data_IF_766584586574
#
_entry.id   IF_766584586574
#
_cell.length_a   1.000
_cell.length_b   1.000
_cell.length_c   1.000
_cell.angle_alpha   90.00
_cell.angle_beta   90.00
_cell.angle_gamma   90.00
#
_symmetry.space_group_name_H-M   'P 1'
#
loop_
_entity.id
_entity.type
_entity.pdbx_description
1 polymer ?
#
# COMPACT_ATOMS: atom_id res chain seq x y z
N UNK A 1 6.61 -1.46 -11.71
CA UNK A 1 5.88 -1.62 -12.35
C UNK A 1 6.79 -2.12 -13.88
N UNK A 2 7.44 -0.97 -14.07
CA UNK A 2 8.91 -1.31 -15.76
C UNK A 2 9.41 -2.13 -15.14
N UNK A 3 10.33 -2.15 -14.14
CA UNK A 3 11.25 -3.44 -13.47
C UNK A 3 10.34 -4.99 -13.48
N UNK A 4 9.50 -5.33 -13.35
CA UNK A 4 8.16 -6.45 -13.70
C UNK A 4 8.59 -6.59 -14.64
N UNK A 5 7.94 -5.85 -15.69
CA UNK A 5 7.60 -5.68 -16.86
C UNK A 5 8.86 -5.98 -17.82
N UNK A 6 9.98 -5.55 -17.72
CA UNK A 6 10.89 -5.84 -18.28
C UNK A 6 11.78 -6.93 -17.93
N UNK A 7 11.59 -7.91 -17.18
CA UNK A 7 11.72 -9.01 -16.17
C UNK A 7 11.12 -9.89 -16.12
N UNK A 8 9.78 -10.19 -16.84
CA UNK A 8 8.83 -11.13 -16.90
C UNK A 8 8.05 -11.38 -18.37
N UNK A 9 7.43 -12.47 -18.93
CA UNK A 9 6.86 -12.40 -20.22
C UNK A 9 5.67 -12.09 -20.02
N UNK A 10 4.61 -12.06 -19.08
CA UNK A 10 3.87 -11.77 -18.32
C UNK A 10 4.01 -11.28 -16.82
N UNK A 11 3.09 -10.01 -16.73
CA UNK A 11 2.94 -9.30 -15.12
C UNK A 11 1.14 -9.17 -15.12
N UNK A 12 1.07 -9.78 -14.05
CA UNK A 12 -0.59 -9.67 -13.35
C UNK A 12 -0.27 -8.83 -11.85
N UNK A 13 -0.87 -8.32 -11.81
CA UNK A 13 -1.42 -6.94 -10.80
C UNK A 13 -2.59 -7.34 -10.29
N UNK A 14 -2.32 -7.50 -8.85
CA UNK A 14 -3.20 -7.76 -8.30
C UNK A 14 -3.42 -6.46 -7.34
N UNK A 15 -4.95 -5.86 -7.74
CA UNK A 15 -5.38 -5.03 -6.78
C UNK A 15 -6.32 -5.11 -5.36
N UNK A 16 -5.44 -4.75 -4.45
CA UNK A 16 -6.16 -5.18 -3.03
C UNK A 16 -7.63 -4.24 -2.81
N UNK A 17 -8.84 -5.32 -2.75
CA UNK A 17 -10.31 -4.84 -3.57
C UNK A 17 -10.63 -4.23 -1.51
N UNK A 18 -10.24 -4.60 -0.83
CA UNK A 18 -10.31 -3.81 0.66
C UNK A 18 -10.65 -2.13 0.14
N UNK A 19 -11.92 -1.50 0.90
CA UNK A 19 -12.10 -0.37 0.59
C UNK A 19 -11.94 0.92 2.19
N UNK A 20 -10.90 0.05 2.64
CA UNK A 20 -10.24 0.93 4.14
C UNK A 20 -9.26 1.96 3.65
N UNK A 21 -8.97 2.44 2.24
CA UNK A 21 -8.28 3.53 1.39
C UNK A 21 -8.51 4.28 1.52
N UNK A 22 -8.49 6.06 1.70
CA UNK A 22 -8.87 6.90 1.34
C UNK A 22 -9.28 6.94 -0.03
N UNK A 23 -8.36 6.32 -1.08
CA UNK A 23 -9.19 6.06 -2.40
C UNK A 23 -9.96 4.95 -2.54
N UNK A 24 -11.02 5.08 -3.14
CA UNK A 24 -11.92 3.66 -3.62
C UNK A 24 -11.51 3.00 -3.97
N UNK A 25 -11.62 1.67 -4.09
CA UNK A 25 -11.25 0.63 -4.78
C UNK A 25 -11.26 0.34 -6.30
N UNK A 26 -12.67 1.22 -6.62
CA UNK A 26 -13.00 1.53 -8.16
C UNK A 26 -11.62 2.39 -8.44
N UNK A 27 -11.58 3.38 -7.89
CA UNK A 27 -10.53 5.01 -8.55
C UNK A 27 -9.26 3.94 -8.35
N UNK A 28 -8.87 3.33 -7.66
CA UNK A 28 -7.46 2.98 -7.95
C UNK A 28 -7.66 1.73 -8.40
N UNK A 29 -8.13 0.60 -8.53
CA UNK A 29 -8.18 -0.23 -9.49
C UNK A 29 -8.33 0.68 -10.81
N UNK A 30 -9.09 1.66 -11.69
CA UNK A 30 -8.95 2.63 -12.73
C UNK A 30 -7.98 3.25 -12.94
N UNK A 31 -6.94 3.97 -12.12
CA UNK A 31 -5.95 4.65 -11.89
C UNK A 31 -4.84 3.46 -12.30
N UNK A 32 -4.90 2.20 -11.41
CA UNK A 32 -3.65 1.28 -12.07
C UNK A 32 -3.61 0.42 -13.56
N UNK A 33 -5.25 0.44 -13.88
CA UNK A 33 -5.38 -0.16 -15.30
C UNK A 33 -5.09 1.04 -16.41
N UNK A 34 -5.26 1.98 -15.98
CA UNK A 34 -4.73 3.07 -16.20
C UNK A 34 -3.42 3.52 -17.06
N UNK A 35 -2.68 3.80 -15.41
CA UNK A 35 -1.06 3.64 -15.68
C UNK A 35 -0.27 2.66 -16.68
N UNK A 36 -0.67 1.33 -16.37
CA UNK A 36 -0.55 0.38 -17.62
C UNK A 36 -0.88 -0.36 -19.15
N UNK A 37 -2.04 0.36 -18.90
CA UNK A 37 -2.60 0.15 -20.59
C UNK A 37 -1.40 0.38 -21.82
N UNK A 38 -0.12 1.05 -21.84
CA UNK A 38 0.20 0.82 -22.45
C UNK A 38 1.38 -0.41 -22.78
N UNK A 39 1.34 -0.90 -21.31
CA UNK A 39 2.43 -2.04 -20.93
C UNK A 39 1.75 -3.34 -21.63
N UNK A 40 2.54 -3.93 -22.89
CA UNK A 40 2.27 -5.27 -23.32
C UNK A 40 2.32 -6.44 -22.05
N UNK A 41 1.42 -7.45 -22.21
CA UNK A 41 1.97 -8.27 -21.08
C UNK A 41 1.29 -8.63 -19.88
N UNK A 42 0.87 -7.14 -19.70
CA UNK A 42 0.53 -6.56 -18.29
C UNK A 42 -0.77 -6.82 -18.38
N UNK A 43 -1.48 -7.47 -17.26
CA UNK A 43 -2.77 -7.72 -16.65
C UNK A 43 -3.26 -6.84 -15.47
N UNK A 44 -4.15 -6.67 -15.52
CA UNK A 44 -4.90 -5.87 -13.31
C UNK A 44 -5.82 -6.34 -13.14
N UNK A 45 -6.24 -7.63 -12.20
CA UNK A 45 -6.97 -8.46 -11.51
C UNK A 45 -7.24 -7.63 -10.09
N UNK A 46 -8.56 -7.70 -9.64
CA UNK A 46 -8.83 -7.43 -7.86
C UNK A 46 -8.37 -9.05 -7.54
N UNK A 47 -7.88 -8.49 -6.32
CA UNK A 47 -7.62 -9.48 -5.17
C UNK A 47 -8.49 -10.20 -4.72
N UNK A 48 -9.75 -9.93 -4.92
CA UNK A 48 -11.03 -10.86 -4.32
C UNK A 48 -10.65 -10.57 -3.08
N UNK A 49 -11.55 -11.82 -2.78
CA UNK A 49 -11.60 -12.17 -0.96
C UNK A 49 -10.37 -13.75 -0.43
N UNK A 50 -9.59 -13.39 -1.65
CA UNK A 50 -7.93 -14.39 -1.43
C UNK A 50 -6.71 -13.69 -1.18
N UNK A 51 -6.32 -12.47 -1.46
CA UNK A 51 -4.84 -11.66 -1.27
C UNK A 51 -5.46 -10.29 -0.54
N UNK A 52 -4.84 -10.59 0.39
CA UNK A 52 -4.90 -9.40 1.39
C UNK A 52 -5.91 -8.90 1.49
N UNK A 53 -7.11 -9.79 1.83
CA UNK A 53 -8.56 -9.85 2.45
C UNK A 53 -9.26 -9.65 3.69
N UNK A 54 -9.86 -9.22 4.50
CA UNK A 54 -10.85 -9.70 5.84
C UNK A 54 -10.46 -11.07 5.85
N UNK A 55 -10.81 -11.80 4.85
CA UNK A 55 -10.65 -13.35 4.70
C UNK A 55 -8.85 -14.23 5.49
N UNK A 56 -8.60 -13.95 4.91
CA UNK A 56 -6.48 -13.98 4.69
C UNK A 56 -5.92 -13.61 5.79
N UNK A 57 -6.32 -12.29 6.19
CA UNK A 57 -5.36 -11.31 6.32
C UNK A 57 -6.14 -9.84 7.28
N UNK A 58 -7.02 -10.38 8.22
CA UNK A 58 -8.32 -9.35 8.27
C UNK A 58 -7.44 -7.97 9.85
N UNK A 59 -5.80 -8.52 10.16
CA UNK A 59 -5.21 -7.65 10.71
C UNK A 59 -4.11 -6.63 10.04
N UNK A 60 -4.08 -6.93 8.62
CA UNK A 60 -3.41 -6.27 7.43
C UNK A 60 -3.91 -4.57 7.70
N UNK A 61 -5.49 -4.29 8.38
CA UNK A 61 -5.59 -3.28 8.37
C UNK A 61 -6.16 -2.89 10.04
N UNK A 62 -5.40 -3.61 11.06
CA UNK A 62 -5.42 -3.35 11.73
C UNK A 62 -4.08 -3.03 12.84
N UNK A 63 -3.10 -2.65 13.12
CA UNK A 63 -2.13 -2.38 13.53
C UNK A 63 -1.92 -3.13 14.94
N UNK A 64 -0.92 -3.55 15.25
CA UNK A 64 -0.89 -4.13 16.15
C UNK A 64 -1.30 -5.80 16.81
N UNK A 65 -1.79 -6.15 16.36
CA UNK A 65 -2.31 -7.33 17.40
C UNK A 65 -1.28 -8.33 16.77
N UNK A 66 -1.24 -9.87 18.03
CA UNK A 66 -0.27 -11.04 18.51
C UNK A 66 -0.43 -12.18 17.16
N UNK A 67 -1.43 -11.76 16.38
CA UNK A 67 -2.24 -12.53 15.58
C UNK A 67 -1.65 -12.72 13.86
N UNK A 68 -0.75 -11.19 13.98
CA UNK A 68 -0.10 -10.87 12.73
C UNK A 68 0.67 -11.39 11.92
N UNK A 69 1.74 -12.77 12.73
CA UNK A 69 2.47 -13.60 12.10
C UNK A 69 1.46 -14.87 11.53
N UNK A 70 0.73 -15.31 12.37
CA UNK A 70 -0.20 -16.23 11.74
C UNK A 70 -1.25 -16.22 10.64
N UNK A 71 -1.28 -14.65 10.54
CA UNK A 71 -2.52 -14.29 9.05
C UNK A 71 -1.82 -14.06 7.85
N UNK A 72 -0.11 -13.50 8.06
CA UNK A 72 0.67 -13.14 7.39
C UNK A 72 1.19 -14.26 6.54
N UNK A 73 1.61 -15.14 6.89
CA UNK A 73 1.63 -16.98 6.75
C UNK A 73 0.60 -17.67 6.24
N UNK A 74 -0.16 -17.55 6.63
CA UNK A 74 -1.94 -18.12 5.64
C UNK A 74 -2.14 -17.33 4.32
N UNK A 75 -2.42 -15.87 4.10
CA UNK A 75 -2.42 -15.36 3.02
C UNK A 75 -1.03 -15.44 1.94
N UNK A 76 0.08 -15.76 2.34
CA UNK A 76 1.25 -16.15 1.34
C UNK A 76 0.72 -17.49 1.32
N UNK A 77 0.71 -18.22 2.02
CA UNK A 77 0.46 -19.62 1.67
C UNK A 77 -0.84 -20.30 0.93
N UNK A 78 -1.53 -19.34 1.33
CA UNK A 78 -3.13 -19.17 0.28
C UNK A 78 -2.77 -19.16 -1.54
N UNK A 79 -2.22 -17.73 -1.36
CA UNK A 79 -1.43 -17.56 -2.51
C UNK A 79 -0.02 -18.18 -3.21
N UNK A 80 0.68 -19.03 -2.74
CA UNK A 80 1.41 -19.52 -3.05
C UNK A 80 1.04 -21.02 -3.62
N UNK A 81 0.00 -21.52 -2.58
CA UNK A 81 -0.88 -23.18 -3.10
C UNK A 81 -1.62 -23.40 -3.69
N UNK A 82 -2.55 -21.84 -3.92
CA UNK A 82 -3.38 -22.03 -4.88
C UNK A 82 -4.18 -21.02 -5.90
N UNK A 83 -3.37 -19.78 -5.73
CA UNK A 83 -3.39 -18.83 -7.10
C UNK A 83 -1.92 -18.51 -7.55
N UNK A 84 -0.96 -18.88 -7.45
CA UNK A 84 0.54 -19.08 -7.98
C UNK A 84 0.69 -20.36 -8.60
N UNK A 85 -0.05 -21.14 -8.17
CA UNK A 85 -0.17 -22.40 -9.97
C UNK A 85 -1.05 -22.05 -10.59
N UNK A 86 -2.48 -22.24 -10.35
CA UNK A 86 -3.14 -21.37 -11.18
C UNK A 86 -3.42 -20.63 -11.81
N UNK A 87 -2.07 -19.73 -12.33
CA UNK A 87 -1.77 -18.73 -13.11
C UNK A 87 -0.54 -18.74 -13.87
N UNK A 88 -0.04 -20.00 -13.44
CA UNK A 88 1.26 -20.53 -13.59
C UNK A 88 2.58 -19.03 -13.43
N UNK A 89 2.41 -18.49 -12.25
CA UNK A 89 3.11 -17.33 -10.99
C UNK A 89 4.03 -18.26 -10.98
N UNK A 90 5.53 -17.77 -11.36
CA UNK A 90 7.04 -18.36 -10.36
C UNK A 90 7.35 -17.03 -9.85
N UNK A 91 7.35 -15.97 -10.52
CA UNK A 91 8.02 -14.74 -9.66
C UNK A 91 6.90 -13.84 -8.98
N UNK A 92 7.12 -13.45 -7.61
CA UNK A 92 6.69 -12.55 -6.98
C UNK A 92 7.03 -11.17 -6.69
N UNK A 93 6.75 -10.18 -6.85
CA UNK A 93 7.73 -8.44 -6.96
C UNK A 93 6.74 -8.11 -5.78
N UNK A 94 7.75 -7.52 -4.85
CA UNK A 94 6.86 -6.67 -3.43
C UNK A 94 8.36 -5.25 -3.48
N UNK A 95 7.25 -4.14 -2.84
CA UNK A 95 8.14 -3.03 -2.51
C UNK A 95 9.09 -3.59 -1.39
N UNK A 96 10.15 -2.74 -0.84
CA UNK A 96 10.99 -3.18 0.07
C UNK A 96 10.21 -2.09 0.92
N UNK A 97 10.02 -2.25 2.53
CA UNK A 97 9.02 -1.76 3.23
C UNK A 97 10.37 -1.41 4.73
N UNK A 98 10.73 -0.25 4.65
CA UNK A 98 11.72 -0.34 6.03
C UNK A 98 10.53 0.19 6.95
N UNK A 99 9.78 0.73 7.20
CA UNK A 99 8.94 1.19 8.53
C UNK A 99 7.82 0.59 8.72
N UNK A 100 7.20 0.21 8.18
CA UNK A 100 5.84 -0.65 8.31
C UNK A 100 5.81 -1.65 8.91
N UNK A 101 5.81 -2.53 10.22
CA UNK A 101 5.99 -3.82 10.64
C UNK A 101 4.81 -4.61 9.85
N UNK A 102 3.99 -4.10 9.83
CA UNK A 102 3.07 -5.09 9.28
C UNK A 102 3.50 -5.06 7.84
N UNK A 103 3.64 -4.43 6.85
CA UNK A 103 4.48 -4.77 5.32
C UNK A 103 5.51 -5.81 5.51
N UNK A 104 6.59 -5.44 6.39
CA UNK A 104 7.68 -5.90 6.67
C UNK A 104 7.32 -7.78 7.30
N UNK A 105 6.67 -7.73 8.14
CA UNK A 105 6.10 -9.04 8.69
C UNK A 105 5.57 -9.81 7.38
N UNK A 106 4.77 -9.44 6.56
CA UNK A 106 4.16 -9.98 5.82
C UNK A 106 5.36 -10.42 4.30
N UNK A 107 6.06 -9.26 3.63
CA UNK A 107 7.24 -9.43 3.54
C UNK A 107 8.16 -10.86 3.69
N UNK A 108 8.44 -10.95 5.01
CA UNK A 108 9.08 -12.06 5.80
C UNK A 108 8.52 -13.43 5.57
N UNK A 109 6.99 -13.42 6.12
CA UNK A 109 6.52 -14.76 5.79
C UNK A 109 6.24 -14.94 4.82
N UNK A 110 6.19 -14.46 2.76
CA UNK A 110 6.38 -14.26 1.97
C UNK A 110 7.41 -15.26 1.52
N UNK A 111 8.19 -14.62 2.36
CA UNK A 111 10.16 -14.74 1.94
C UNK A 111 10.40 -16.49 2.25
N UNK A 112 9.71 -17.00 3.08
CA UNK A 112 9.36 -17.93 3.89
C UNK A 112 8.79 -19.44 2.86
N UNK A 113 7.49 -18.77 2.69
CA UNK A 113 6.84 -19.91 2.06
C UNK A 113 6.77 -19.83 1.04
N UNK A 114 7.46 -18.85 0.34
CA UNK A 114 7.60 -18.76 -1.38
C UNK A 114 8.74 -19.50 -1.23
N UNK A 115 10.24 -19.77 -0.84
CA UNK A 115 10.87 -20.61 -0.59
C UNK A 115 10.44 -22.14 -1.11
N UNK A 116 9.41 -22.26 0.14
CA UNK A 116 9.36 -24.08 0.25
C UNK A 116 8.20 -24.33 -1.09
N UNK A 117 8.02 -23.56 -1.54
CA UNK A 117 6.82 -23.58 -3.17
C UNK A 117 7.48 -23.31 -3.96
N UNK A 118 8.54 -22.94 -4.19
CA UNK A 118 9.37 -22.92 -5.83
C UNK A 118 9.35 -21.44 -6.36
N UNK A 119 8.74 -20.63 -5.55
CA UNK A 119 8.43 -19.13 -5.72
C UNK A 119 9.11 -18.48 -5.85
N UNK A 120 9.63 -17.12 -6.42
CA UNK A 120 10.67 -16.32 -6.39
C UNK A 120 10.17 -15.32 -5.68
N UNK A 121 10.83 -14.61 -4.46
CA UNK A 121 10.16 -13.25 -4.06
C UNK A 121 11.15 -12.12 -4.35
N UNK A 122 10.93 -11.22 -5.65
CA UNK A 122 11.97 -10.00 -5.83
C UNK A 122 11.61 -9.07 -4.88
N UNK A 123 12.19 -8.45 -3.98
CA UNK A 123 12.08 -6.98 -3.62
C UNK A 123 12.58 -5.84 -4.29
N UNK A 124 12.11 -5.28 -4.16
CA UNK A 124 12.31 -3.93 -5.65
C UNK A 124 12.27 -2.71 -4.53
N UNK A 125 13.73 -2.28 -4.32
CA UNK A 125 13.92 -1.00 -3.84
C UNK A 125 13.17 -0.18 -4.22
N UNK A 126 12.32 0.83 -2.88
CA UNK A 126 11.78 2.33 -3.05
C UNK A 126 12.68 3.00 -4.23
N UNK A 127 11.26 3.97 -5.05
CA UNK A 127 11.78 5.16 -5.98
C UNK A 127 12.17 6.46 -5.11
N UNK A 128 13.01 6.55 -5.15
CA UNK A 128 13.25 8.23 -5.01
C UNK A 128 13.11 9.24 -5.66
N UNK A 129 12.65 10.47 -5.65
CA UNK A 129 12.57 11.50 -6.56
C UNK A 129 13.32 12.74 -5.82
N UNK A 130 14.52 13.01 -6.52
CA UNK A 130 15.35 13.81 -5.16
C UNK A 130 15.59 13.04 -3.90
N UNK A 131 16.01 14.35 -2.96
CA UNK A 131 15.59 13.32 -1.34
C UNK A 131 14.52 12.70 -0.81
N UNK A 132 13.63 12.43 -1.46
CA UNK A 132 12.52 11.94 -1.06
C UNK A 132 11.82 10.78 -1.70
N UNK A 133 11.54 9.87 -0.68
CA UNK A 133 10.85 8.25 -0.74
C UNK A 133 9.47 8.28 -1.63
N UNK A 134 9.07 7.85 -2.84
CA UNK A 134 8.26 7.95 -3.30
C UNK A 134 7.05 6.87 -2.48
N UNK A 135 6.01 7.59 -1.73
CA UNK A 135 5.30 6.68 -1.14
C UNK A 135 3.45 7.24 -1.14
N UNK A 136 2.53 6.33 -0.89
CA UNK A 136 1.48 7.16 -0.73
C UNK A 136 0.98 8.11 0.44
N UNK A 137 2.21 7.73 1.59
CA UNK A 137 2.31 8.45 2.51
C UNK A 137 2.11 10.08 2.58
N UNK A 138 3.86 10.00 1.47
CA UNK A 138 4.39 11.39 1.27
C UNK A 138 3.17 12.26 0.11
N UNK A 139 2.41 11.25 -0.78
CA UNK A 139 1.56 12.23 -1.58
C UNK A 139 0.55 12.47 -0.93
N UNK A 140 -0.28 11.88 -0.10
CA UNK A 140 -1.38 12.19 0.88
C UNK A 140 -1.02 13.46 1.58
N UNK A 141 0.70 13.75 2.33
CA UNK A 141 1.09 14.55 3.39
C UNK A 141 0.87 15.86 2.29
N UNK A 142 1.65 16.14 1.41
CA UNK A 142 1.40 16.61 0.02
C UNK A 142 0.22 17.42 -0.32
N UNK A 143 -0.58 16.21 -0.42
CA UNK A 143 -1.89 16.65 -0.95
C UNK A 143 -2.71 17.25 -0.28
N UNK A 144 -2.50 17.13 1.57
CA UNK A 144 -2.96 17.81 2.45
C UNK A 144 -2.40 19.37 2.72
N UNK A 145 -0.93 19.21 2.46
CA UNK A 145 -0.08 20.66 2.69
C UNK A 145 -0.39 21.61 1.05
N UNK A 146 -1.12 20.84 0.84
CA UNK A 146 -1.58 22.01 -0.90
C UNK A 146 0.04 21.84 -1.63
N UNK A 147 1.15 20.89 -1.37
CA UNK A 147 2.43 21.26 -2.11
C UNK A 147 1.91 20.37 -3.65
N UNK A 148 1.31 20.82 -4.60
CA UNK A 148 1.69 20.59 -5.59
C UNK A 148 2.15 19.96 -6.57
N UNK A 149 3.55 20.67 -6.54
CA UNK A 149 5.13 21.12 -6.87
C UNK A 149 5.43 19.23 -6.68
N UNK A 150 5.18 18.92 -5.31
CA UNK A 150 5.68 17.63 -4.78
C UNK A 150 4.53 16.44 -5.55
N UNK A 151 3.45 16.48 -5.49
CA UNK A 151 2.25 16.18 -5.80
C UNK A 151 2.92 15.73 -7.66
N UNK A 152 3.05 16.51 -8.32
CA UNK A 152 3.53 16.50 -9.59
C UNK A 152 4.89 15.73 -10.21
N UNK A 153 5.82 15.43 -8.85
CA UNK A 153 6.80 14.93 -8.92
C UNK A 153 6.86 13.43 -8.35
N UNK A 154 6.07 13.03 -7.58
CA UNK A 154 5.16 11.78 -7.18
C UNK A 154 4.30 10.73 -7.81
N UNK A 155 3.60 11.26 -8.62
CA UNK A 155 2.50 10.42 -9.11
C UNK A 155 2.52 10.31 -10.55
N UNK A 156 1.75 9.69 -11.29
CA UNK A 156 2.00 9.63 -12.93
C UNK A 156 1.19 10.72 -13.13
N UNK A 157 0.82 11.09 -14.30
CA UNK A 157 -0.32 11.82 -15.62
C UNK A 157 -1.50 11.58 -15.61
N UNK A 158 -1.88 10.18 -15.51
CA UNK A 158 -3.03 9.55 -15.43
C UNK A 158 -3.94 10.10 -13.80
N UNK A 159 -2.82 9.80 -12.79
CA UNK A 159 -3.10 10.50 -10.90
C UNK A 159 -3.44 11.90 -10.95
N UNK A 160 -2.90 12.56 -12.04
CA UNK A 160 -2.76 13.91 -11.89
C UNK A 160 -4.08 14.46 -12.72
N UNK A 161 -4.39 13.96 -13.83
CA UNK A 161 -5.92 14.02 -13.70
C UNK A 161 -6.89 13.42 -13.52
N UNK A 162 -6.77 12.26 -12.56
CA UNK A 162 -7.74 11.89 -11.33
C UNK A 162 -8.04 12.86 -10.24
N UNK A 163 -6.74 13.25 -9.83
CA UNK A 163 -7.09 14.49 -8.75
C UNK A 163 -7.63 15.79 -9.08
N UNK A 164 -7.76 16.18 -10.29
CA UNK A 164 -7.89 17.18 -10.83
C UNK A 164 -9.86 16.79 -11.18
N UNK A 165 -10.14 16.01 -10.75
CA UNK A 165 -11.59 15.35 -11.26
C UNK A 165 -12.36 15.70 -9.70
N UNK A 166 -14.07 15.90 -10.15
CA UNK A 166 -14.41 16.06 -9.28
C UNK A 166 -14.37 14.71 -8.25
N UNK A 167 -14.20 13.63 -8.33
CA UNK A 167 -13.94 12.47 -7.56
C UNK A 167 -12.49 12.71 -6.99
N UNK A 168 -11.76 13.01 -7.31
CA UNK A 168 -10.24 13.49 -7.41
C UNK A 168 -10.20 14.61 -5.83
N UNK A 169 -10.87 15.38 -5.68
CA UNK A 169 -10.90 16.97 -5.29
C UNK A 169 -11.80 16.12 -3.73
N UNK A 170 -12.72 15.32 -4.16
CA UNK A 170 -12.98 14.72 -2.52
C UNK A 170 -12.49 13.82 -1.95
N UNK A 171 -11.87 13.08 -3.17
CA UNK A 171 -10.25 12.37 -2.06
C UNK A 171 -9.68 13.28 -1.76
N UNK A 172 -9.29 14.57 -1.84
CA UNK A 172 -8.42 15.20 -1.59
C UNK A 172 -8.89 15.95 -0.37
N UNK A 173 -10.32 16.62 -0.34
CA UNK A 173 -11.19 16.72 1.04
C UNK A 173 -11.01 15.94 2.10
N UNK A 174 -11.15 14.59 1.77
CA UNK A 174 -11.32 13.35 2.74
C UNK A 174 -9.68 13.58 3.38
N UNK A 175 -9.01 13.48 2.62
CA UNK A 175 -7.45 13.48 3.14
C UNK A 175 -6.93 14.72 3.72
N UNK A 176 -7.43 16.04 4.05
CA UNK A 176 -7.67 16.97 5.15
C UNK A 176 -8.11 16.90 5.95
N UNK A 177 -9.04 16.55 5.98
CA UNK A 177 -9.77 16.28 7.26
C UNK A 177 -9.38 15.06 7.69
N UNK A 178 -8.75 14.06 7.34
CA UNK A 178 -7.72 12.96 7.69
C UNK A 178 -6.71 13.66 8.53
N UNK A 179 -6.29 14.43 7.75
CA UNK A 179 -4.67 14.86 8.80
C UNK A 179 -4.84 16.31 9.89
N UNK A 180 -6.14 16.84 9.44
CA UNK A 180 -6.55 17.55 10.57
C UNK A 180 -7.09 17.01 11.50
N UNK A 181 -7.36 15.77 11.78
CA UNK A 181 -7.74 15.30 12.92
C UNK A 181 -7.05 14.42 13.66
N UNK A 182 -6.01 13.59 12.94
CA UNK A 182 -4.66 13.19 13.28
C UNK A 182 -3.92 14.35 14.08
N UNK A 183 -3.77 15.59 13.67
CA UNK A 183 -3.09 16.63 14.48
C UNK A 183 -3.66 17.28 15.88
N UNK A 184 -5.07 17.09 15.82
CA UNK A 184 -5.99 17.62 16.68
C UNK A 184 -5.42 16.76 18.41
N UNK A 185 -5.70 15.04 17.34
CA UNK A 185 -5.47 14.07 18.58
C UNK A 185 -4.24 14.22 19.17
N UNK A 186 -2.98 14.49 18.21
CA UNK A 186 -1.46 14.59 18.86
C UNK A 186 -1.58 16.13 19.59
N UNK A 187 -2.48 16.86 19.28
CA UNK A 187 -1.55 17.57 20.20
C UNK A 187 -2.38 17.68 21.61
N UNK A 188 -3.80 17.68 21.77
CA UNK A 188 -4.53 17.10 22.95
C UNK A 188 -3.57 16.03 23.72
N UNK A 189 -3.39 14.91 23.07
CA UNK A 189 -2.35 13.75 24.08
C UNK A 189 -1.09 14.33 24.17
N UNK A 190 -0.65 15.36 23.67
CA UNK A 190 0.54 16.19 24.02
C UNK A 190 0.27 16.97 25.24
N UNK A 191 -0.90 17.72 25.29
CA UNK A 191 -1.48 18.41 26.34
C UNK A 191 -1.44 17.47 27.90
N UNK A 192 -2.37 16.36 27.50
CA UNK A 192 -2.49 15.23 28.43
C UNK A 192 -1.15 14.96 29.33
N UNK A 193 0.01 14.43 28.55
CA UNK A 193 0.93 13.64 29.02
C UNK A 193 1.74 15.47 29.74
N UNK A 194 1.88 16.12 29.22
CA UNK A 194 2.42 17.52 30.08
C UNK A 194 2.31 18.00 31.35
N UNK A 195 0.19 17.86 31.37
CA UNK A 195 -0.32 17.95 32.80
C UNK A 195 0.15 16.64 33.32
N UNK A 196 -0.09 15.60 32.74
CA UNK A 196 0.17 14.40 33.92
C UNK A 196 1.74 13.86 34.28
N UNK A 197 2.90 15.13 33.46
CA UNK A 197 4.22 15.14 34.07
C UNK A 197 4.34 16.40 35.26
N UNK A 198 3.56 17.50 35.12
CA UNK A 198 3.10 18.56 35.70
C UNK A 198 2.77 17.56 37.51
N UNK A 199 1.61 17.19 36.77
CA UNK A 199 1.11 16.55 38.44
C UNK A 199 2.14 15.52 39.23
N UNK A 200 2.83 14.70 38.66
CA UNK A 200 3.89 13.49 39.32
C UNK A 200 4.83 14.44 40.04
N UNK A 201 5.32 16.25 39.66
CA UNK A 201 6.17 16.85 40.27
C UNK A 201 5.78 17.24 41.75
N UNK A 202 4.34 17.12 41.67
CA UNK A 202 3.92 18.22 43.19
C UNK A 202 4.20 16.87 44.06
#
# INVERSE_FOLDING_TARGET
MEYAHNNCDEVIIFAVQEDRSIFPFSDRFSLIKQGVRDMKGVEVISGGDFIISNATFPTYFIKGTDELAAQTKLDATVFATRIAPALNITVRFVGEEPTDKTTLAYNNAMREVFAQNGIELKEIPREQKGNQIVSASSVRKALADDDWETVYRMVPKTTLIYLKSPAGQEVIRRIKMTEAFKKMEAEEKAKEEAAAKEAKKE
#
